data_IF_454566785661
#
_entry.id   IF_454566785661
#
_cell.length_a   1.000
_cell.length_b   1.000
_cell.length_c   1.000
_cell.angle_alpha   90.00
_cell.angle_beta   90.00
_cell.angle_gamma   90.00
#
_symmetry.space_group_name_H-M   'P 1'
#
loop_
_entity.id
_entity.type
_entity.pdbx_description
1 polymer ?
#
# COMPACT_ATOMS: atom_id res chain seq x y z
N UNK A 1 17.89 5.91 -8.83
CA UNK A 1 17.37 4.91 -8.06
C UNK A 1 17.70 5.62 -6.57
N UNK A 2 16.55 5.96 -5.40
CA UNK A 2 17.30 6.40 -4.05
C UNK A 2 17.07 5.21 -3.35
N UNK A 3 18.07 4.81 -2.00
CA UNK A 3 17.87 3.67 -1.58
C UNK A 3 16.64 3.38 -0.67
N UNK A 4 15.95 4.65 -0.37
CA UNK A 4 14.42 4.41 0.69
C UNK A 4 13.63 5.32 -0.20
N UNK A 5 12.59 4.12 -0.74
CA UNK A 5 11.44 4.85 -1.40
C UNK A 5 9.76 4.71 -0.45
N UNK A 6 9.24 5.81 -0.78
CA UNK A 6 7.82 5.46 -0.46
C UNK A 6 8.03 6.61 0.88
N UNK A 7 6.78 6.52 2.07
CA UNK A 7 7.10 7.30 3.24
C UNK A 7 8.15 6.86 4.20
N UNK A 8 8.60 7.68 4.64
CA UNK A 8 9.87 7.89 6.04
C UNK A 8 9.72 8.82 6.86
N UNK A 9 9.02 8.76 7.96
CA UNK A 9 9.17 9.18 9.05
C UNK A 9 10.46 9.69 9.60
N UNK A 10 10.43 11.26 9.66
CA UNK A 10 11.90 11.71 10.69
C UNK A 10 11.70 12.23 11.98
N UNK A 11 11.14 11.15 13.57
CA UNK A 11 11.26 11.63 14.45
C UNK A 11 11.64 12.64 14.83
N UNK A 12 10.85 13.89 15.34
CA UNK A 12 12.12 15.12 15.88
C UNK A 12 10.83 15.54 17.03
N UNK A 13 11.25 15.52 17.87
CA UNK A 13 11.13 15.92 19.57
C UNK A 13 11.42 17.69 19.57
N UNK A 14 11.06 18.71 19.00
CA UNK A 14 11.26 20.04 19.43
C UNK A 14 10.32 20.84 19.22
N UNK A 15 10.77 22.11 20.23
CA UNK A 15 10.06 23.21 20.79
C UNK A 15 9.47 23.79 19.17
N UNK A 16 8.38 24.67 19.92
CA UNK A 16 8.07 26.01 18.80
C UNK A 16 8.86 27.18 19.37
N UNK A 17 9.51 28.47 18.63
CA UNK A 17 10.40 29.40 19.09
C UNK A 17 9.20 30.10 19.83
N UNK A 18 8.65 30.03 19.06
CA UNK A 18 6.97 31.74 18.94
C UNK A 18 5.94 31.25 18.64
N UNK A 19 4.93 30.66 19.50
CA UNK A 19 3.80 30.16 19.50
C UNK A 19 2.70 31.50 17.47
N UNK A 20 3.43 32.82 17.62
CA UNK A 20 2.71 33.18 16.32
C UNK A 20 3.65 33.00 15.37
N UNK A 21 4.83 32.40 15.18
CA UNK A 21 5.87 32.43 14.18
C UNK A 21 5.17 30.99 13.37
N UNK A 22 5.08 29.80 14.07
CA UNK A 22 4.83 28.39 13.93
C UNK A 22 5.95 28.19 12.99
N UNK A 23 7.47 28.11 13.70
CA UNK A 23 9.14 28.14 13.84
C UNK A 23 9.35 26.49 14.58
N UNK A 24 9.55 25.86 14.09
CA UNK A 24 10.57 24.47 14.83
C UNK A 24 11.88 24.10 14.22
N UNK A 25 12.32 24.83 14.76
CA UNK A 25 14.41 24.82 14.60
C UNK A 25 15.00 23.88 14.29
N UNK A 26 14.61 22.48 15.85
CA UNK A 26 14.95 21.45 15.40
C UNK A 26 14.59 20.62 14.08
N UNK A 27 12.74 20.99 13.24
CA UNK A 27 12.18 20.02 12.75
C UNK A 27 13.17 21.18 10.91
N UNK A 28 13.70 22.41 11.24
CA UNK A 28 13.82 23.05 9.65
C UNK A 28 15.40 22.59 9.94
N UNK A 29 16.23 22.22 11.19
CA UNK A 29 18.01 21.63 10.79
C UNK A 29 17.52 20.29 10.18
N UNK A 30 16.71 19.44 10.89
CA UNK A 30 16.57 18.22 10.44
C UNK A 30 16.21 17.73 9.05
N UNK A 31 15.59 18.61 8.79
CA UNK A 31 15.01 18.98 7.20
C UNK A 31 16.30 19.36 5.81
N UNK A 32 16.85 20.25 6.32
CA UNK A 32 17.81 20.41 5.65
C UNK A 32 19.10 19.22 5.81
N UNK A 33 19.66 18.32 7.20
CA UNK A 33 20.57 17.59 7.31
C UNK A 33 19.72 16.51 6.07
N UNK A 34 18.96 16.44 5.77
CA UNK A 34 18.24 15.27 4.85
C UNK A 34 18.40 15.48 3.65
N UNK A 35 17.73 16.92 3.48
CA UNK A 35 18.33 17.30 1.57
C UNK A 35 19.41 17.33 1.53
N UNK A 36 20.67 17.71 2.11
CA UNK A 36 22.23 17.84 2.05
C UNK A 36 22.75 16.19 2.06
N UNK A 37 22.22 15.86 2.54
CA UNK A 37 22.80 14.02 2.66
C UNK A 37 22.16 13.62 1.62
N UNK A 38 21.35 13.63 0.97
CA UNK A 38 20.49 13.10 -0.81
C UNK A 38 20.86 13.90 -1.65
N UNK A 39 21.37 14.99 -1.59
CA UNK A 39 21.84 16.22 -2.93
C UNK A 39 23.55 15.42 -3.05
N UNK A 40 23.98 15.52 -1.97
CA UNK A 40 25.51 14.54 -2.26
C UNK A 40 25.54 13.28 -2.75
N UNK A 41 24.85 12.77 -1.87
CA UNK A 41 24.08 11.35 -2.73
C UNK A 41 24.12 10.72 -3.62
N UNK A 42 23.08 11.72 -4.27
CA UNK A 42 22.51 11.81 -5.23
C UNK A 42 22.25 13.13 -6.28
N UNK A 43 23.33 13.43 -6.88
CA UNK A 43 23.61 14.66 -7.64
C UNK A 43 22.37 14.97 -8.57
N UNK A 44 21.73 14.17 -9.26
CA UNK A 44 20.25 14.22 -10.45
C UNK A 44 19.06 14.55 -10.12
N UNK A 45 18.94 14.21 -8.10
CA UNK A 45 17.36 14.14 -7.90
C UNK A 45 17.37 15.68 -7.57
N UNK A 46 15.98 16.02 -7.72
CA UNK A 46 15.37 17.30 -7.34
C UNK A 46 14.43 16.78 -5.89
N UNK A 47 14.86 18.06 -5.00
CA UNK A 47 14.27 18.06 -3.42
C UNK A 47 13.73 19.03 -3.48
N UNK A 48 12.35 18.88 -2.59
CA UNK A 48 11.74 20.21 -2.41
C UNK A 48 11.57 20.13 -0.72
N UNK A 49 11.80 21.03 0.08
CA UNK A 49 11.05 21.15 1.41
C UNK A 49 10.12 21.69 1.60
N UNK A 50 8.89 21.26 2.05
CA UNK A 50 7.32 22.08 2.57
C UNK A 50 7.27 22.19 4.12
N UNK A 51 6.45 23.13 4.05
CA UNK A 51 5.60 23.14 5.18
C UNK A 51 4.23 24.11 5.24
N UNK A 52 3.26 23.74 5.84
CA UNK A 52 2.13 24.23 6.02
C UNK A 52 2.44 25.67 6.57
N UNK A 53 3.15 26.06 7.30
CA UNK A 53 3.43 27.55 7.64
C UNK A 53 4.38 28.51 6.59
N UNK A 54 4.00 29.42 6.63
CA UNK A 54 5.22 29.88 5.90
C UNK A 54 6.10 30.89 6.35
N UNK A 55 6.67 30.64 8.17
CA UNK A 55 7.59 31.43 8.47
C UNK A 55 8.27 29.74 8.50
N UNK A 56 8.23 28.72 9.03
CA UNK A 56 8.93 27.52 8.58
C UNK A 56 9.58 27.30 7.39
N UNK A 57 8.57 27.78 6.33
CA UNK A 57 9.65 27.53 4.77
C UNK A 57 10.49 28.22 4.52
N UNK A 58 10.05 29.57 5.35
CA UNK A 58 11.04 30.83 5.06
C UNK A 58 12.03 30.54 5.62
N UNK A 59 12.24 29.94 7.20
CA UNK A 59 13.40 29.17 7.64
C UNK A 59 14.56 28.35 7.17
N UNK A 60 13.44 27.21 6.65
CA UNK A 60 14.24 26.18 6.20
C UNK A 60 14.90 26.89 4.62
N UNK A 61 14.22 27.48 4.26
CA UNK A 61 14.78 28.53 2.76
C UNK A 61 16.15 29.42 2.84
N UNK A 62 16.18 29.91 3.98
CA UNK A 62 17.56 30.76 4.52
C UNK A 62 18.53 29.45 5.12
N UNK A 63 18.25 28.48 5.31
CA UNK A 63 19.37 27.56 5.95
C UNK A 63 19.83 26.95 4.34
N UNK A 64 19.32 26.86 3.14
CA UNK A 64 19.58 25.57 1.99
C UNK A 64 21.32 26.60 1.53
N UNK A 65 21.80 25.52 1.45
CA UNK A 65 24.02 26.22 1.06
C UNK A 65 23.69 26.94 -0.30
N UNK A 66 24.30 27.75 -0.88
CA UNK A 66 23.63 28.06 -1.92
C UNK A 66 23.91 27.63 -3.10
N UNK A 67 25.54 26.57 -3.47
CA UNK A 67 25.29 25.70 -3.99
C UNK A 67 24.71 24.79 -4.54
N UNK A 68 23.44 24.48 -3.46
CA UNK A 68 22.08 23.63 -3.66
C UNK A 68 21.23 24.26 -3.98
N UNK A 69 21.46 25.68 -4.12
CA UNK A 69 19.81 26.26 -4.45
C UNK A 69 19.06 25.74 -5.76
N UNK A 70 20.24 25.04 -6.48
CA UNK A 70 19.50 24.64 -8.24
C UNK A 70 18.88 23.01 -7.66
N UNK A 71 18.89 22.23 -6.96
CA UNK A 71 18.59 21.20 -6.68
C UNK A 71 17.58 21.39 -5.46
N UNK A 72 17.98 22.02 -4.19
CA UNK A 72 17.06 21.93 -2.95
C UNK A 72 16.53 23.60 -2.64
N UNK A 73 14.41 23.33 -3.31
CA UNK A 73 13.99 24.54 -3.01
C UNK A 73 13.23 24.25 -1.65
N UNK A 74 12.55 25.62 -0.89
CA UNK A 74 11.82 25.54 0.07
C UNK A 74 10.75 26.45 0.22
N UNK A 75 9.40 26.21 0.00
CA UNK A 75 8.55 26.87 -0.01
C UNK A 75 7.02 25.96 0.86
N UNK A 76 6.00 26.95 0.91
CA UNK A 76 4.85 26.81 1.70
C UNK A 76 4.14 25.59 0.64
N UNK A 77 3.31 24.37 0.91
CA UNK A 77 2.65 23.29 0.24
C UNK A 77 1.71 24.03 -0.57
N UNK A 78 0.68 25.69 -0.42
CA UNK A 78 0.05 26.24 -1.36
C UNK A 78 1.02 26.27 -2.40
N UNK A 79 2.47 26.77 -2.17
CA UNK A 79 3.46 27.05 -3.44
C UNK A 79 3.71 25.96 -4.36
N UNK A 80 3.80 25.07 -3.57
CA UNK A 80 4.11 23.78 -4.43
C UNK A 80 3.10 23.03 -5.55
N UNK A 81 1.86 23.75 -5.65
CA UNK A 81 0.48 22.83 -6.34
C UNK A 81 1.38 23.09 -7.46
N UNK A 82 0.84 21.53 -8.37
CA UNK A 82 1.35 21.91 -9.24
C UNK A 82 3.37 21.28 -10.17
N UNK A 83 3.60 21.98 -8.94
CA UNK A 83 5.00 21.35 -9.07
C UNK A 83 5.96 20.24 -8.18
N UNK A 84 6.40 18.98 -9.20
CA UNK A 84 6.46 17.79 -8.34
C UNK A 84 8.35 17.26 -8.53
N UNK A 85 8.12 16.84 -7.03
CA UNK A 85 9.74 16.76 -6.92
C UNK A 85 10.42 15.11 -6.95
N UNK A 86 11.58 14.73 -6.95
CA UNK A 86 12.14 13.35 -6.74
C UNK A 86 11.55 13.12 -5.58
N UNK A 87 11.85 13.89 -4.48
CA UNK A 87 11.79 13.62 -2.71
C UNK A 87 11.43 14.98 -2.88
N UNK A 88 10.22 15.01 -1.77
CA UNK A 88 9.92 16.00 -0.86
C UNK A 88 9.87 15.68 0.65
N UNK A 89 10.35 16.80 1.13
CA UNK A 89 10.47 16.68 2.99
C UNK A 89 9.23 17.84 3.14
N UNK A 90 8.72 17.08 4.02
CA UNK A 90 7.25 17.60 4.94
C UNK A 90 7.37 17.69 6.34
N UNK A 91 8.04 19.31 6.58
CA UNK A 91 7.87 19.78 8.02
C UNK A 91 7.02 20.43 8.56
N UNK A 92 6.34 19.42 9.34
CA UNK A 92 5.20 19.27 9.99
C UNK A 92 4.66 20.78 11.37
N UNK A 93 5.68 20.92 12.08
CA UNK A 93 6.03 22.00 13.09
C UNK A 93 4.81 22.21 13.69
N UNK A 94 4.32 20.63 14.32
CA UNK A 94 3.38 20.18 15.38
C UNK A 94 3.75 19.32 16.19
N UNK A 95 3.75 19.90 17.41
CA UNK A 95 5.08 19.38 19.40
C UNK A 95 3.73 19.73 20.06
N UNK A 96 4.46 19.34 20.96
CA UNK A 96 3.61 19.25 22.14
C UNK A 96 3.31 20.80 22.87
N UNK A 97 3.51 21.07 22.17
CA UNK A 97 3.51 22.75 22.67
C UNK A 97 2.37 23.43 21.75
N UNK A 98 1.99 22.83 20.49
CA UNK A 98 1.06 22.98 19.41
C UNK A 98 -0.22 23.27 19.91
N UNK A 99 -0.90 23.93 19.43
CA UNK A 99 -2.73 23.91 19.64
C UNK A 99 -3.24 22.78 19.28
N UNK A 100 -4.25 22.05 19.29
CA UNK A 100 -4.82 21.33 18.83
C UNK A 100 -5.39 21.95 17.17
N UNK A 101 -5.90 22.99 17.57
CA UNK A 101 -6.25 23.35 16.42
C UNK A 101 -5.47 23.17 14.79
N UNK A 102 -3.82 23.41 15.25
CA UNK A 102 -2.49 23.37 14.18
C UNK A 102 -2.87 21.69 13.50
N UNK A 103 -3.16 20.42 13.75
CA UNK A 103 -3.52 19.33 13.37
C UNK A 103 -5.19 19.47 12.56
N UNK A 104 -5.96 19.77 13.15
CA UNK A 104 -7.14 20.21 12.97
C UNK A 104 -6.79 20.62 11.23
N UNK A 105 -6.12 22.01 11.28
CA UNK A 105 -6.33 22.88 10.41
C UNK A 105 -5.07 22.49 8.87
N UNK A 106 -4.61 21.29 9.40
CA UNK A 106 -3.90 20.63 8.65
C UNK A 106 -4.96 19.31 8.10
N UNK A 107 -5.48 18.58 8.94
CA UNK A 107 -6.01 17.99 8.47
C UNK A 107 -7.44 18.09 7.52
N UNK A 108 -7.97 19.54 7.93
CA UNK A 108 -9.49 19.34 7.54
C UNK A 108 -9.30 20.42 6.13
N UNK A 109 -8.23 21.17 5.72
CA UNK A 109 -7.87 22.29 4.83
C UNK A 109 -7.99 21.57 4.02
N UNK A 110 -8.72 23.14 3.00
CA UNK A 110 -8.93 22.60 1.64
C UNK A 110 -8.04 23.49 0.58
N UNK A 111 -7.62 23.10 -0.34
CA UNK A 111 -7.29 21.41 -0.34
C UNK A 111 -6.32 21.02 0.66
N UNK A 112 -6.51 19.88 0.81
CA UNK A 112 -5.56 19.04 2.02
C UNK A 112 -4.82 19.06 1.95
N UNK A 113 -3.81 19.64 3.04
CA UNK A 113 -2.37 19.50 2.77
C UNK A 113 -1.33 18.65 2.79
N UNK A 114 -1.96 17.38 2.98
CA UNK A 114 -1.44 16.51 3.29
C UNK A 114 -1.25 15.25 1.93
N UNK A 115 -2.69 15.51 1.26
CA UNK A 115 -2.88 14.73 0.19
C UNK A 115 -1.67 15.72 -1.04
N UNK A 116 -1.76 17.13 -1.14
CA UNK A 116 -1.15 17.73 -1.58
C UNK A 116 0.80 17.47 -1.64
N UNK A 117 0.90 17.17 -0.01
CA UNK A 117 3.05 16.72 0.26
C UNK A 117 3.07 15.62 -0.19
N UNK A 118 2.26 14.24 -0.47
CA UNK A 118 1.93 13.08 -1.11
C UNK A 118 1.94 12.71 -1.99
N UNK A 119 0.89 13.51 -2.99
CA UNK A 119 1.06 13.56 -4.32
C UNK A 119 2.47 14.68 -5.39
N UNK A 120 3.08 15.36 -4.58
CA UNK A 120 4.00 15.93 -5.01
C UNK A 120 6.06 14.97 -4.86
N UNK A 121 5.23 13.77 -4.13
CA UNK A 121 6.56 13.27 -4.58
C UNK A 121 6.50 12.27 -5.17
N UNK A 122 7.44 11.72 -6.49
CA UNK A 122 7.71 10.62 -7.08
C UNK A 122 8.49 9.62 -7.10
N UNK A 123 9.08 9.70 -5.99
CA UNK A 123 10.18 8.31 -5.56
C UNK A 123 10.03 8.48 -3.99
N UNK A 124 10.40 9.74 -2.97
CA UNK A 124 10.06 9.73 -1.48
C UNK A 124 9.48 10.85 -0.95
N UNK A 125 8.76 10.51 0.09
CA UNK A 125 8.02 11.50 0.93
C UNK A 125 8.82 11.62 2.94
N UNK A 126 9.89 12.53 2.90
CA UNK A 126 9.78 12.34 4.11
C UNK A 126 9.45 13.39 5.32
N UNK A 127 8.92 13.02 6.03
CA UNK A 127 7.78 13.53 7.05
C UNK A 127 9.05 13.64 8.17
N UNK A 128 8.54 15.38 8.53
CA UNK A 128 9.81 15.74 9.53
C UNK A 128 8.91 15.75 10.68
N UNK A 129 8.64 15.57 12.20
CA UNK A 129 7.89 15.76 13.29
C UNK A 129 7.52 15.03 13.87
N UNK A 130 7.32 15.82 15.16
CA UNK A 130 6.75 14.87 16.66
C UNK A 130 5.73 13.16 16.36
N UNK A 131 6.24 12.09 15.89
CA UNK A 131 5.33 11.29 15.87
C UNK A 131 4.57 10.80 16.81
N UNK A 132 4.27 10.95 18.03
CA UNK A 132 3.95 10.01 19.21
C UNK A 132 2.97 11.49 19.26
N UNK A 133 2.92 12.56 19.33
CA UNK A 133 2.26 13.73 19.17
C UNK A 133 1.15 13.64 18.27
N UNK A 134 1.58 13.29 16.83
CA UNK A 134 0.36 13.15 16.02
C UNK A 134 -0.43 11.53 16.29
N UNK A 135 -0.12 10.96 16.49
CA UNK A 135 -0.60 9.48 16.90
C UNK A 135 -1.48 9.73 17.95
N UNK A 136 -1.16 10.64 19.01
CA UNK A 136 -2.32 10.90 20.12
C UNK A 136 -3.14 12.04 19.57
N UNK A 137 -3.03 12.54 19.02
CA UNK A 137 -3.85 14.01 18.59
C UNK A 137 -4.88 14.40 17.20
N UNK A 138 -3.90 12.94 16.33
CA UNK A 138 -5.48 12.94 15.01
C UNK A 138 -5.01 11.36 14.76
N UNK A 139 -6.87 11.10 14.32
CA UNK A 139 -7.08 9.86 14.04
C UNK A 139 -6.87 9.29 12.85
N UNK A 140 -6.64 8.07 12.65
CA UNK A 140 -6.18 7.25 11.90
C UNK A 140 -6.69 7.37 10.56
N UNK A 141 -8.12 8.08 10.98
CA UNK A 141 -9.23 8.12 9.40
C UNK A 141 -8.64 9.46 9.17
N UNK A 142 -8.19 10.63 9.62
CA UNK A 142 -7.38 11.85 8.73
C UNK A 142 -6.38 11.06 8.43
N UNK A 143 -5.98 12.26 7.29
CA UNK A 143 -4.57 11.89 6.07
C UNK A 143 -3.61 12.01 7.50
N UNK A 144 -3.14 13.02 8.25
CA UNK A 144 -2.12 13.39 9.15
C UNK A 144 -2.29 11.85 10.10
N UNK A 145 -3.06 11.47 10.85
CA UNK A 145 -3.03 10.51 11.67
C UNK A 145 -2.84 9.17 10.76
N UNK A 146 -3.46 9.29 9.58
CA UNK A 146 -2.88 7.81 8.74
C UNK A 146 -1.71 7.75 8.51
N UNK A 147 -0.89 8.88 7.96
CA UNK A 147 0.67 9.14 7.79
C UNK A 147 1.21 8.50 8.59
N UNK A 148 1.47 8.98 9.98
CA UNK A 148 1.74 8.80 11.39
C UNK A 148 1.71 6.91 11.77
N UNK A 149 0.09 6.66 11.19
CA UNK A 149 0.01 5.12 11.41
C UNK A 149 0.77 4.21 10.01
N UNK A 150 1.24 4.70 9.33
CA UNK A 150 1.65 4.14 7.97
C UNK A 150 3.66 4.09 8.40
N UNK A 151 3.90 5.26 8.89
CA UNK A 151 4.81 5.08 9.18
C UNK A 151 5.48 4.27 9.93
N UNK A 152 5.22 4.01 11.26
CA UNK A 152 5.09 2.90 12.28
C UNK A 152 4.77 1.60 11.97
N UNK A 153 3.92 1.26 10.98
CA UNK A 153 3.28 0.11 10.78
C UNK A 153 4.05 -0.68 8.84
N UNK A 154 4.24 0.42 8.40
CA UNK A 154 5.06 0.31 6.97
C UNK A 154 5.94 -1.47 7.32
N UNK A 155 6.86 -1.79 7.59
CA UNK A 155 7.68 -3.03 8.42
C UNK A 155 5.82 -3.98 8.37
N UNK A 156 4.88 -4.27 9.03
CA UNK A 156 4.41 -4.90 9.03
C UNK A 156 3.35 -5.08 7.95
N UNK A 157 3.35 -3.82 7.64
CA UNK A 157 2.53 -3.46 5.77
C UNK A 157 3.03 -4.08 4.92
N UNK A 158 4.52 -4.44 5.12
CA UNK A 158 5.55 -4.91 3.86
C UNK A 158 5.49 -6.27 4.25
N UNK A 159 5.20 -6.45 5.54
CA UNK A 159 5.73 -8.12 6.00
C UNK A 159 4.64 -9.20 5.73
N UNK A 160 3.00 -8.15 5.62
CA UNK A 160 1.61 -8.33 5.25
C UNK A 160 1.35 -8.27 3.56
N UNK A 161 2.10 -7.29 2.99
CA UNK A 161 2.05 -7.44 1.80
C UNK A 161 3.53 -8.20 1.13
N UNK A 162 4.11 -8.96 1.48
CA UNK A 162 4.96 -10.45 1.32
C UNK A 162 3.71 -11.48 1.52
N UNK A 163 2.81 -10.97 2.32
CA UNK A 163 2.01 -12.06 2.11
C UNK A 163 0.61 -11.92 0.66
N UNK A 164 0.91 -13.61 0.09
CA UNK A 164 0.39 -13.37 -1.32
C UNK A 164 -1.32 -13.53 -0.87
N UNK A 165 -2.35 -13.19 -1.53
CA UNK A 165 -3.73 -13.58 -1.07
C UNK A 165 -3.57 -14.92 -2.62
N UNK A 166 -3.86 -15.97 -2.66
CA UNK A 166 -4.05 -16.70 -3.22
C UNK A 166 -5.89 -17.43 -3.58
N UNK A 167 -6.22 -16.47 -4.70
CA UNK A 167 -7.82 -17.23 -5.37
C UNK A 167 -7.54 -18.54 -6.57
N UNK A 168 -7.94 -19.56 -5.83
CA UNK A 168 -7.76 -20.38 -6.60
C UNK A 168 -8.50 -21.54 -7.14
N UNK A 169 -8.35 -21.75 -8.70
CA UNK A 169 -9.24 -22.18 -9.48
C UNK A 169 -9.94 -23.87 -9.44
N UNK A 170 -10.61 -24.43 -9.83
CA UNK A 170 -10.79 -25.85 -9.67
C UNK A 170 -10.07 -26.59 -10.74
N UNK A 171 -9.19 -25.99 -11.53
CA UNK A 171 -8.70 -27.22 -12.42
C UNK A 171 -7.34 -27.40 -11.33
N UNK A 172 -6.94 -26.48 -10.80
CA UNK A 172 -6.13 -26.04 -10.12
C UNK A 172 -5.58 -27.80 -9.38
N UNK A 173 -6.84 -27.79 -8.14
CA UNK A 173 -7.30 -28.67 -7.77
C UNK A 173 -6.99 -29.96 -8.19
N UNK A 174 -7.36 -29.88 -9.42
CA UNK A 174 -7.36 -31.36 -10.13
C UNK A 174 -6.09 -31.11 -10.58
N UNK A 175 -5.56 -31.12 -10.95
CA UNK A 175 -4.06 -31.32 -11.61
C UNK A 175 -2.73 -30.92 -10.28
N UNK A 176 -3.29 -30.66 -9.15
CA UNK A 176 -2.14 -30.99 -7.92
C UNK A 176 -3.55 -30.57 -6.82
N UNK A 177 -3.60 -31.74 -5.85
CA UNK A 177 -4.29 -31.56 -5.12
C UNK A 177 -3.66 -31.21 -3.63
N UNK A 178 -2.34 -31.43 -3.80
CA UNK A 178 -1.63 -31.10 -2.56
C UNK A 178 -1.04 -29.22 -2.51
N UNK A 179 -1.94 -28.87 -3.62
CA UNK A 179 -1.45 -27.58 -3.65
C UNK A 179 -1.66 -26.41 -2.57
N UNK A 180 -2.29 -26.48 -1.70
CA UNK A 180 -2.18 -25.91 -0.20
C UNK A 180 -1.05 -26.44 0.18
N UNK A 181 -0.37 -27.51 0.57
CA UNK A 181 0.81 -27.59 1.07
C UNK A 181 1.97 -26.66 0.83
N UNK A 182 1.94 -26.14 -0.84
CA UNK A 182 2.87 -25.83 -1.32
C UNK A 182 2.82 -23.92 -1.22
N UNK A 183 1.48 -23.61 -1.07
CA UNK A 183 1.02 -22.04 -0.69
C UNK A 183 1.94 -22.02 0.70
N UNK A 184 2.86 -20.51 0.76
CA UNK A 184 3.20 -20.49 2.24
C UNK A 184 2.25 -20.66 2.93
N UNK A 185 2.11 -21.00 4.35
CA UNK A 185 1.46 -21.24 5.47
C UNK A 185 0.75 -19.60 5.76
N UNK A 186 1.94 -18.39 5.37
CA UNK A 186 1.58 -17.17 6.08
C UNK A 186 0.38 -16.56 4.89
N UNK A 187 0.30 -16.74 3.57
CA UNK A 187 -0.61 -16.06 2.71
C UNK A 187 -1.85 -16.90 3.18
N UNK A 188 -3.22 -15.73 2.89
CA UNK A 188 -4.21 -16.12 2.16
C UNK A 188 -4.70 -16.88 1.43
N UNK A 189 -5.53 -17.74 1.84
CA UNK A 189 -6.01 -18.64 0.38
C UNK A 189 -7.72 -18.19 0.53
N UNK A 190 -8.24 -17.72 -0.44
CA UNK A 190 -9.38 -17.47 -0.82
C UNK A 190 -10.22 -18.30 -1.73
N UNK A 191 -11.06 -19.59 -1.03
CA UNK A 191 -11.40 -20.23 -1.67
C UNK A 191 -13.19 -19.99 -2.47
N UNK A 192 -13.20 -19.35 -3.45
CA UNK A 192 -14.65 -19.05 -4.14
C UNK A 192 -15.68 -20.34 -3.78
N UNK A 193 -16.62 -20.22 -3.56
CA UNK A 193 -17.61 -21.13 -3.49
C UNK A 193 -18.09 -21.91 -4.35
N UNK A 194 -17.98 -21.25 -5.49
CA UNK A 194 -18.11 -21.70 -6.90
C UNK A 194 -17.11 -22.99 -7.15
N UNK A 195 -15.75 -23.32 -6.60
CA UNK A 195 -15.16 -23.72 -6.85
C UNK A 195 -15.36 -25.26 -6.08
N UNK A 196 -15.60 -25.44 -4.92
CA UNK A 196 -16.53 -26.12 -3.92
C UNK A 196 -17.81 -27.04 -4.80
N UNK A 197 -18.51 -26.14 -5.18
CA UNK A 197 -19.59 -26.37 -6.38
C UNK A 197 -19.40 -27.19 -7.26
N UNK A 198 -17.77 -26.64 -8.23
CA UNK A 198 -17.61 -27.94 -9.12
C UNK A 198 -17.09 -28.85 -8.60
N UNK A 199 -16.22 -29.04 -7.68
CA UNK A 199 -15.62 -30.34 -7.40
C UNK A 199 -16.72 -31.08 -6.79
N UNK A 200 -17.82 -30.84 -5.82
CA UNK A 200 -18.73 -31.50 -5.67
C UNK A 200 -19.77 -32.13 -7.10
N UNK A 201 -19.34 -31.79 -7.83
CA UNK A 201 -20.61 -32.03 -9.09
C UNK A 201 -19.36 -32.62 -9.72
N UNK A 202 -17.86 -32.78 -10.10
CA UNK A 202 -16.66 -33.88 -10.13
C UNK A 202 -17.02 -35.04 -10.17
N UNK A 203 -17.29 -35.20 -8.69
CA UNK A 203 -17.56 -36.38 -7.66
C UNK A 203 -18.93 -37.15 -8.21
N UNK A 204 -19.82 -36.37 -9.01
CA UNK A 204 -20.79 -37.73 -9.29
C UNK A 204 -20.27 -38.08 -10.98
N UNK A 205 -19.07 -37.51 -11.24
CA UNK A 205 -18.83 -37.87 -12.71
C UNK A 205 -18.44 -39.18 -13.58
N UNK A 206 -19.25 -39.64 -14.44
CA UNK A 206 -18.60 -40.92 -14.90
C UNK A 206 -17.02 -41.48 -14.93
N UNK A 207 -15.79 -40.08 -15.29
CA UNK A 207 -14.88 -40.53 -15.44
C UNK A 207 -14.49 -40.84 -14.05
N UNK A 208 -13.87 -41.62 -13.82
CA UNK A 208 -13.18 -42.59 -11.96
C UNK A 208 -12.36 -42.01 -11.73
N UNK A 209 -11.49 -41.21 -12.90
CA UNK A 209 -9.87 -40.65 -12.27
C UNK A 209 -10.21 -39.43 -11.83
N UNK A 210 -11.18 -38.65 -12.77
CA UNK A 210 -11.40 -37.46 -12.24
C UNK A 210 -12.57 -37.23 -11.06
N UNK A 211 -13.21 -38.01 -10.60
CA UNK A 211 -14.19 -38.45 -9.78
C UNK A 211 -13.31 -38.37 -8.47
N UNK A 212 -11.82 -39.16 -8.29
CA UNK A 212 -11.28 -39.68 -7.33
C UNK A 212 -10.32 -38.51 -6.84
N UNK A 213 -9.44 -37.42 -8.20
CA UNK A 213 -9.02 -36.52 -8.19
C UNK A 213 -9.84 -35.29 -7.23
N UNK A 214 -11.08 -35.03 -7.58
CA UNK A 214 -12.39 -34.29 -7.05
C UNK A 214 -12.50 -34.64 -5.60
N UNK A 215 -12.42 -35.86 -5.23
CA UNK A 215 -13.07 -36.57 -3.94
C UNK A 215 -11.38 -35.91 -2.72
N UNK A 216 -10.49 -36.21 -4.07
CA UNK A 216 -9.68 -36.20 -2.94
C UNK A 216 -9.35 -34.68 -2.57
N UNK A 217 -9.27 -33.55 -3.48
CA UNK A 217 -9.19 -32.17 -3.49
C UNK A 217 -10.22 -31.66 -2.35
N UNK A 218 -11.48 -32.27 -2.14
CA UNK A 218 -12.01 -31.98 -1.00
C UNK A 218 -11.70 -32.20 -0.06
N UNK A 219 -10.97 -33.20 0.34
CA UNK A 219 -10.46 -33.49 1.70
C UNK A 219 -9.44 -33.08 1.69
N UNK A 220 -8.81 -32.84 1.12
CA UNK A 220 -7.44 -32.05 1.45
C UNK A 220 -7.58 -30.47 2.35
N UNK A 221 -8.63 -29.66 1.30
CA UNK A 221 -9.13 -28.51 1.11
C UNK A 221 -9.89 -28.58 2.41
N UNK A 222 -10.72 -29.83 3.22
CA UNK A 222 -11.47 -29.50 4.56
C UNK A 222 -10.34 -30.06 5.88
N UNK A 223 -9.32 -30.60 5.41
CA UNK A 223 -7.86 -30.87 6.35
C UNK A 223 -6.79 -29.51 6.59
N UNK A 224 -6.97 -28.55 5.39
CA UNK A 224 -5.91 -27.46 5.31
C UNK A 224 -6.98 -26.52 6.28
N UNK A 225 -8.15 -26.16 6.02
CA UNK A 225 -8.48 -25.44 7.21
C UNK A 225 -8.35 -25.43 8.83
N UNK A 226 -7.63 -26.54 9.31
CA UNK A 226 -7.13 -26.55 10.69
C UNK A 226 -6.01 -25.75 10.80
N UNK A 227 -5.09 -25.85 9.72
CA UNK A 227 -3.51 -25.21 9.71
C UNK A 227 -2.97 -24.07 8.87
N UNK A 228 -4.33 -23.30 7.83
CA UNK A 228 -3.87 -22.81 7.15
C UNK A 228 -4.86 -21.10 7.20
N UNK A 229 -4.79 -20.31 6.83
CA UNK A 229 -5.25 -19.15 6.22
C UNK A 229 -6.06 -19.54 5.32
N UNK A 230 -7.64 -19.97 5.18
CA UNK A 230 -8.38 -20.34 4.14
C UNK A 230 -9.61 -19.45 4.46
N UNK A 231 -10.23 -18.50 3.35
CA UNK A 231 -11.41 -17.83 3.38
C UNK A 231 -12.37 -18.13 2.47
N UNK A 232 -13.59 -18.82 2.68
CA UNK A 232 -14.77 -19.69 1.83
C UNK A 232 -15.39 -17.88 1.51
N UNK A 233 -15.45 -17.54 0.51
CA UNK A 233 -16.19 -16.33 -0.42
C UNK A 233 -17.56 -16.86 -1.31
N UNK A 234 -18.49 -16.02 -1.52
CA UNK A 234 -19.31 -16.06 -2.64
C UNK A 234 -18.96 -14.74 -3.68
N UNK A 235 -18.72 -15.01 -5.22
CA UNK A 235 -17.94 -14.19 -5.79
C UNK A 235 -18.49 -12.95 -6.03
N UNK A 236 -17.91 -11.83 -6.18
CA UNK A 236 -17.88 -10.84 -6.22
C UNK A 236 -17.96 -9.79 -7.81
N UNK A 237 -19.51 -10.04 -8.30
CA UNK A 237 -19.70 -10.27 -9.80
C UNK A 237 -19.84 -8.53 -9.58
N UNK A 238 -20.59 -8.01 -8.76
CA UNK A 238 -20.61 -6.32 -9.29
C UNK A 238 -19.32 -5.93 -9.43
N UNK A 239 -17.93 -6.32 -9.10
CA UNK A 239 -16.56 -6.05 -9.61
C UNK A 239 -16.50 -6.37 -10.84
N UNK A 240 -17.04 -6.66 -11.59
CA UNK A 240 -16.63 -7.86 -13.18
C UNK A 240 -16.89 -6.35 -13.94
N UNK A 241 -16.46 -6.79 -15.02
CA UNK A 241 -16.50 -5.59 -16.13
C UNK A 241 -17.81 -5.64 -16.85
N UNK A 242 -18.58 -4.82 -17.51
CA UNK A 242 -19.71 -5.20 -17.84
C UNK A 242 -20.26 -5.89 -19.35
N UNK A 243 -18.65 -6.35 -19.59
CA UNK A 243 -18.48 -7.22 -20.67
C UNK A 243 -18.66 -8.18 -20.15
N UNK A 244 -18.77 -8.62 -18.98
CA UNK A 244 -18.28 -10.00 -18.18
C UNK A 244 -19.56 -10.75 -17.82
N UNK A 245 -19.62 -12.14 -18.80
CA UNK A 245 -20.96 -12.63 -17.98
C UNK A 245 -20.89 -13.09 -16.51
N UNK A 246 -21.52 -12.58 -15.48
CA UNK A 246 -21.50 -13.01 -14.42
C UNK A 246 -21.98 -13.97 -14.27
N UNK A 247 -22.74 -14.95 -14.64
CA UNK A 247 -23.15 -16.28 -14.16
C UNK A 247 -22.31 -16.86 -14.71
N UNK A 248 -20.79 -16.73 -15.56
CA UNK A 248 -19.83 -17.92 -15.74
C UNK A 248 -19.20 -18.02 -14.67
N UNK A 249 -18.58 -19.41 -14.44
CA UNK A 249 -17.79 -19.53 -13.15
C UNK A 249 -16.24 -19.21 -12.87
N UNK A 250 -16.03 -19.63 -14.37
CA UNK A 250 -14.47 -18.43 -14.18
C UNK A 250 -14.29 -16.70 -13.76
N UNK A 251 -15.58 -16.19 -14.19
CA UNK A 251 -15.82 -14.91 -14.42
C UNK A 251 -15.92 -14.77 -12.56
N UNK A 252 -16.91 -15.73 -12.31
CA UNK A 252 -17.20 -15.68 -10.21
C UNK A 252 -15.86 -15.72 -9.66
N UNK A 253 -14.97 -16.84 -10.42
CA UNK A 253 -13.77 -16.59 -9.50
C UNK A 253 -12.30 -15.58 -9.68
N UNK A 254 -12.79 -14.89 -10.94
CA UNK A 254 -12.19 -13.83 -11.11
C UNK A 254 -12.68 -12.73 -10.32
N UNK A 255 -13.72 -12.73 -10.60
CA UNK A 255 -14.66 -11.34 -9.60
C UNK A 255 -13.97 -11.30 -7.95
N UNK A 256 -13.61 -12.08 -7.65
CA UNK A 256 -12.45 -12.51 -5.80
C UNK A 256 -11.30 -12.24 -6.26
N UNK A 257 -10.26 -12.48 -7.34
CA UNK A 257 -9.28 -11.63 -7.37
C UNK A 257 -9.06 -10.27 -7.71
N UNK A 258 -10.29 -10.21 -8.57
CA UNK A 258 -10.70 -8.24 -8.49
C UNK A 258 -10.61 -8.03 -6.88
N UNK A 259 -11.83 -8.18 -6.32
CA UNK A 259 -12.09 -7.71 -4.86
C UNK A 259 -10.49 -7.38 -4.36
N UNK A 260 -9.38 -8.62 -4.09
CA UNK A 260 -8.47 -8.52 -3.37
C UNK A 260 -7.23 -8.31 -4.16
N UNK A 261 -7.58 -7.48 -5.41
CA UNK A 261 -6.00 -6.59 -6.20
C UNK A 261 -5.47 -6.06 -5.48
N UNK A 262 -5.88 -4.96 -4.31
CA UNK A 262 -4.98 -4.05 -3.10
C UNK A 262 -4.40 -4.95 -2.35
N UNK A 263 -4.58 -6.33 -2.34
CA UNK A 263 -4.15 -6.88 -1.00
C UNK A 263 -2.62 -8.23 -1.92
N UNK A 264 -2.33 -7.70 -2.94
CA UNK A 264 -1.43 -8.81 -2.97
C UNK A 264 -1.83 -9.80 -4.20
N UNK A 265 -3.30 -9.90 -4.37
CA UNK A 265 -3.74 -11.02 -5.03
C UNK A 265 -3.54 -11.64 -6.22
N UNK A 266 -3.47 -12.87 -6.25
CA UNK A 266 -2.69 -13.92 -7.65
C UNK A 266 -4.27 -14.53 -7.92
N UNK A 267 -4.12 -14.72 -8.88
CA UNK A 267 -5.18 -15.84 -9.44
C UNK A 267 -4.25 -16.92 -10.06
N UNK A 268 -5.00 -18.04 -9.11
CA UNK A 268 -3.89 -19.45 -9.73
C UNK A 268 -4.67 -20.52 -10.34
N UNK A 269 -4.22 -20.44 -11.53
CA UNK A 269 -5.21 -21.08 -12.76
C UNK A 269 -4.34 -21.71 -13.89
N UNK A 270 -4.66 -23.06 -14.61
CA UNK A 270 -4.09 -23.38 -15.35
C UNK A 270 -5.05 -22.76 -16.82
N UNK A 271 -6.06 -22.58 -17.04
CA UNK A 271 -7.17 -21.92 -17.62
C UNK A 271 -6.30 -20.72 -18.67
N UNK A 272 -6.50 -21.13 -20.12
CA UNK A 272 -5.37 -19.56 -21.03
C UNK A 272 -6.68 -18.92 -21.14
N UNK A 273 -7.81 -19.17 -21.41
CA UNK A 273 -9.21 -18.08 -21.50
C UNK A 273 -9.23 -17.28 -20.24
N UNK A 274 -9.00 -17.72 -19.05
CA UNK A 274 -8.60 -17.13 -17.45
C UNK A 274 -7.80 -16.28 -16.91
N UNK A 275 -6.41 -17.00 -17.42
CA UNK A 275 -5.38 -16.45 -17.55
C UNK A 275 -5.57 -14.91 -18.20
N UNK A 276 -6.07 -14.95 -19.59
CA UNK A 276 -6.35 -13.98 -20.67
C UNK A 276 -7.01 -12.54 -20.02
N UNK A 277 -8.09 -13.32 -19.51
CA UNK A 277 -9.62 -12.62 -19.06
C UNK A 277 -8.72 -11.19 -17.52
N UNK A 278 -7.89 -12.66 -16.92
CA UNK A 278 -7.36 -11.98 -15.82
C UNK A 278 -6.38 -10.91 -15.71
N UNK A 279 -5.39 -10.78 -16.99
CA UNK A 279 -4.76 -10.19 -17.55
C UNK A 279 -5.13 -9.10 -18.11
N UNK A 280 -6.15 -8.76 -18.86
CA UNK A 280 -6.69 -7.46 -18.91
C UNK A 280 -7.81 -6.76 -18.15
N UNK A 281 -7.86 -7.23 -17.08
CA UNK A 281 -8.58 -7.03 -15.73
C UNK A 281 -7.28 -6.06 -14.78
N UNK A 282 -5.89 -6.06 -15.47
CA UNK A 282 -4.92 -6.04 -14.12
C UNK A 282 -4.89 -7.22 -13.15
N UNK A 283 -5.15 -8.34 -12.88
CA UNK A 283 -5.01 -9.24 -12.18
C UNK A 283 -3.72 -9.98 -11.75
N UNK A 284 -2.77 -10.00 -10.96
CA UNK A 284 -1.77 -11.05 -11.13
C UNK A 284 -1.97 -12.54 -11.24
N UNK A 285 -1.89 -13.37 -12.18
CA UNK A 285 -1.80 -14.34 -12.48
C UNK A 285 -0.90 -15.31 -12.51
N UNK A 286 -0.47 -16.58 -11.34
CA UNK A 286 0.26 -17.70 -12.12
C UNK A 286 -0.10 -18.97 -12.50
N UNK A 287 0.42 -19.99 -12.94
CA UNK A 287 0.29 -21.33 -13.41
C UNK A 287 0.68 -21.82 -12.16
N UNK A 288 0.34 -23.37 -11.99
CA UNK A 288 1.10 -24.04 -11.06
C UNK A 288 2.55 -24.28 -11.25
N UNK A 289 3.15 -24.14 -12.56
CA UNK A 289 4.83 -24.29 -12.64
C UNK A 289 5.58 -23.16 -12.38
N UNK A 290 4.35 -21.57 -12.22
CA UNK A 290 5.24 -20.61 -11.43
C UNK A 290 5.17 -20.67 -9.97
N UNK A 291 5.14 -21.83 -8.88
CA UNK A 291 4.50 -21.60 -8.12
C UNK A 291 5.70 -22.69 -7.45
N UNK A 292 6.73 -22.60 -8.12
CA UNK A 292 8.26 -23.72 -7.86
C UNK A 292 9.02 -22.56 -7.77
#
# INVERSE_FOLDING_TARGET
NIDQEGIIWEDVIGSQKNEMQNINEEEAKRCIEIAEKLAKKYPDISIGIISPFKHQAQEISSMIHKDLSGQIVSDTVHKFQGDEKDVIIYSLVVTDDSSEGKIRWIDYSVPNLVNVAVTRARKALYVVGNLHYIQTHSSIDLPLGYLAWYAENKQKINLDSSNQTFVIDTNVFIEDSDILERINPRDLIVLPAKVLDELDKLKTSKDLELKGKAELALRKIKNAGKNRKIRYEIGAVELLPVDFNAKNADNIILSLAIKYRNQNAVLLTSDNGLISKAKAVRVNVKSLKELQ
#
